data_IF_050689755402
#
_entry.id   IF_050689755402
#
_cell.length_a   1.000
_cell.length_b   1.000
_cell.length_c   1.000
_cell.angle_alpha   90.00
_cell.angle_beta   90.00
_cell.angle_gamma   90.00
#
_symmetry.space_group_name_H-M   'P 1'
#
loop_
_entity.id
_entity.type
_entity.pdbx_description
1 polymer ?
#
# COMPACT_ATOMS: atom_id res chain seq x y z
N UNK A 1 -37.15 -4.39 -3.95
CA UNK A 1 -36.32 -5.29 -3.52
C UNK A 1 -35.53 -4.01 -2.20
N UNK A 2 -35.61 -4.74 -1.25
CA UNK A 2 -35.30 -4.38 0.29
C UNK A 2 -33.99 -4.17 0.13
N UNK A 3 -33.09 -2.70 0.33
CA UNK A 3 -31.69 -2.70 0.34
C UNK A 3 -31.19 -3.15 2.00
N UNK A 4 -30.34 -4.26 1.54
CA UNK A 4 -29.47 -5.34 3.05
C UNK A 4 -29.07 -4.10 3.90
N UNK A 5 -28.66 -4.13 4.53
CA UNK A 5 -28.67 -3.56 6.33
C UNK A 5 -27.22 -2.54 5.66
N UNK A 6 -26.07 -3.56 5.07
CA UNK A 6 -24.58 -3.29 4.39
C UNK A 6 -25.45 -2.31 3.26
N UNK A 7 -26.03 -1.92 2.29
CA UNK A 7 -26.35 -0.89 1.48
C UNK A 7 -27.04 0.05 2.02
N UNK A 8 -27.77 0.07 2.99
CA UNK A 8 -28.02 0.97 4.31
C UNK A 8 -26.80 1.91 4.79
N UNK A 9 -25.59 1.19 5.17
CA UNK A 9 -25.18 2.11 5.81
C UNK A 9 -24.20 2.80 4.67
N UNK A 10 -23.78 1.87 3.49
CA UNK A 10 -23.14 2.62 2.17
C UNK A 10 -23.68 3.93 1.96
N UNK A 11 -25.05 3.87 1.53
CA UNK A 11 -25.68 4.86 1.26
C UNK A 11 -25.70 6.22 2.40
N UNK A 12 -25.82 6.15 3.29
CA UNK A 12 -25.49 6.95 4.38
C UNK A 12 -23.97 7.46 4.65
N UNK A 13 -23.04 7.17 4.12
CA UNK A 13 -21.89 6.95 4.39
C UNK A 13 -21.50 8.23 3.55
N UNK A 14 -21.74 7.46 1.84
CA UNK A 14 -21.86 8.12 0.75
C UNK A 14 -22.62 9.46 0.37
N UNK A 15 -23.88 9.66 1.35
CA UNK A 15 -24.38 10.88 1.66
C UNK A 15 -24.00 11.90 2.34
N UNK A 16 -23.13 11.37 3.73
CA UNK A 16 -22.25 11.92 4.74
C UNK A 16 -21.18 12.90 4.02
N UNK A 17 -20.44 11.43 2.94
CA UNK A 17 -19.28 12.75 2.34
C UNK A 17 -19.60 13.30 1.10
N UNK A 18 -20.90 13.49 0.63
CA UNK A 18 -21.19 14.47 -0.25
C UNK A 18 -21.65 15.44 0.13
N UNK A 19 -22.48 15.39 1.06
CA UNK A 19 -22.34 16.89 1.91
C UNK A 19 -21.17 17.44 2.20
N UNK A 20 -20.14 16.79 2.91
CA UNK A 20 -18.59 17.01 3.43
C UNK A 20 -18.26 18.05 2.67
N UNK A 21 -18.12 16.76 1.33
CA UNK A 21 -17.09 17.42 0.04
C UNK A 21 -17.60 18.73 -0.42
N UNK A 22 -19.49 18.24 -0.53
CA UNK A 22 -19.71 19.83 -1.20
C UNK A 22 -19.40 21.17 0.15
N UNK A 23 -19.32 21.15 0.91
CA UNK A 23 -18.86 22.22 1.92
C UNK A 23 -17.74 22.63 1.92
N UNK A 24 -16.66 21.59 1.93
CA UNK A 24 -15.43 21.98 1.60
C UNK A 24 -15.19 22.68 0.44
N UNK A 25 -15.80 22.34 -0.89
CA UNK A 25 -15.96 22.84 -2.17
C UNK A 25 -16.04 24.57 -2.11
N UNK A 26 -16.90 24.55 -1.68
CA UNK A 26 -17.39 25.68 -1.42
C UNK A 26 -16.88 26.19 -0.36
N UNK A 27 -15.98 26.55 0.71
CA UNK A 27 -15.01 27.27 1.47
C UNK A 27 -13.97 27.33 0.37
N UNK A 28 -13.51 26.46 -0.43
CA UNK A 28 -12.29 26.61 -1.28
C UNK A 28 -12.35 27.23 -2.59
N UNK A 29 -13.34 27.02 -3.07
CA UNK A 29 -14.03 28.81 -4.06
C UNK A 29 -13.92 29.94 -3.47
N UNK A 30 -14.88 30.05 -2.08
CA UNK A 30 -14.77 31.08 -1.84
C UNK A 30 -13.85 31.66 -1.42
N UNK A 31 -12.57 31.05 -1.35
CA UNK A 31 -10.78 31.59 -1.24
C UNK A 31 -10.67 31.82 -2.71
N UNK A 32 -10.47 31.08 -3.45
CA UNK A 32 -9.95 30.90 -5.25
C UNK A 32 -10.86 32.03 -5.84
N UNK A 33 -11.92 32.15 -5.39
CA UNK A 33 -12.89 33.21 -6.25
C UNK A 33 -12.13 34.22 -6.05
N UNK A 34 -12.25 34.94 -4.52
CA UNK A 34 -11.73 36.36 -4.10
C UNK A 34 -12.85 37.20 -4.54
N UNK A 35 -14.19 37.02 -4.60
CA UNK A 35 -15.37 37.75 -4.93
C UNK A 35 -15.91 37.59 -6.46
N UNK A 36 -14.84 36.91 -7.39
CA UNK A 36 -15.07 36.54 -8.64
C UNK A 36 -16.15 35.56 -8.82
N UNK A 37 -17.39 35.89 -9.84
CA UNK A 37 -18.42 34.42 -9.69
C UNK A 37 -17.45 33.21 -10.55
N UNK A 38 -17.23 32.40 -9.95
CA UNK A 38 -16.62 30.61 -10.29
C UNK A 38 -17.87 30.48 -11.50
N UNK A 39 -17.22 29.16 -12.32
CA UNK A 39 -17.57 28.83 -13.03
C UNK A 39 -18.17 27.50 -12.53
N UNK A 40 -19.69 26.94 -12.89
CA UNK A 40 -20.20 25.53 -12.83
C UNK A 40 -19.24 24.51 -12.79
N UNK A 41 -17.75 24.65 -13.78
CA UNK A 41 -17.43 23.77 -14.30
C UNK A 41 -16.01 23.46 -13.18
N UNK A 42 -15.81 24.59 -12.65
CA UNK A 42 -14.65 24.43 -11.19
C UNK A 42 -15.35 23.96 -9.90
N UNK A 43 -16.45 24.39 -9.87
CA UNK A 43 -17.39 23.16 -8.66
C UNK A 43 -16.79 22.33 -8.73
N UNK A 44 -17.72 21.80 -10.35
CA UNK A 44 -17.64 20.38 -10.11
C UNK A 44 -16.53 19.74 -10.35
N UNK A 45 -15.36 20.10 -10.93
CA UNK A 45 -13.99 19.45 -10.40
C UNK A 45 -13.53 19.56 -9.21
N UNK A 46 -13.52 20.62 -8.28
CA UNK A 46 -13.06 20.59 -7.14
C UNK A 46 -14.19 19.58 -6.53
N UNK A 47 -15.56 19.78 -6.43
CA UNK A 47 -16.36 18.77 -5.84
C UNK A 47 -15.87 17.39 -5.94
N UNK A 48 -15.68 16.77 -6.90
CA UNK A 48 -15.42 15.39 -7.60
C UNK A 48 -13.44 15.24 -6.76
N UNK A 49 -12.45 16.15 -7.01
CA UNK A 49 -11.34 15.42 -6.15
C UNK A 49 -11.63 15.73 -5.37
N UNK A 50 -12.58 16.86 -4.45
CA UNK A 50 -12.39 16.45 -3.16
C UNK A 50 -13.32 15.37 -2.32
N UNK A 51 -14.63 14.82 -2.94
CA UNK A 51 -14.81 13.79 -2.94
C UNK A 51 -14.02 12.57 -3.00
N UNK A 52 -13.60 12.27 -4.22
CA UNK A 52 -12.67 10.82 -4.88
C UNK A 52 -11.79 10.91 -3.54
N UNK A 53 -10.83 11.99 -3.41
CA UNK A 53 -10.04 11.80 -1.77
C UNK A 53 -10.93 11.21 -0.80
N UNK A 54 -11.73 12.08 -0.34
CA UNK A 54 -12.25 11.10 0.75
C UNK A 54 -12.90 10.31 0.80
N UNK A 55 -13.57 9.81 -0.15
CA UNK A 55 -14.67 8.71 -0.56
C UNK A 55 -13.16 7.04 -0.69
N UNK A 56 -11.67 7.74 -0.68
CA UNK A 56 -10.78 7.02 -0.42
C UNK A 56 -10.45 6.80 1.05
N UNK A 57 -9.91 8.13 1.24
CA UNK A 57 -9.58 8.10 2.46
C UNK A 57 -10.16 7.41 3.60
N UNK A 58 -11.79 7.67 3.95
CA UNK A 58 -12.52 7.07 4.92
C UNK A 58 -12.29 5.46 4.97
N UNK A 59 -12.92 5.15 4.02
CA UNK A 59 -13.33 3.89 3.85
C UNK A 59 -11.99 3.07 4.26
N UNK A 60 -11.09 3.82 3.84
CA UNK A 60 -9.94 3.02 4.16
C UNK A 60 -8.47 2.80 5.08
N UNK A 61 -9.38 4.17 5.75
CA UNK A 61 -8.56 4.47 7.38
C UNK A 61 -9.50 3.40 8.00
N UNK A 62 -10.59 3.14 8.21
CA UNK A 62 -11.72 2.06 8.75
C UNK A 62 -11.14 0.96 8.64
N UNK A 63 -11.09 0.24 7.32
CA UNK A 63 -10.50 -1.13 7.18
C UNK A 63 -8.92 -1.38 7.93
N UNK A 64 -8.13 -0.65 7.38
CA UNK A 64 -6.79 -0.49 7.88
C UNK A 64 -6.45 -0.72 9.37
N UNK A 65 -7.35 0.19 10.14
CA UNK A 65 -7.34 0.46 11.44
C UNK A 65 -7.66 -0.81 11.75
N UNK A 66 -8.74 -1.45 11.47
CA UNK A 66 -9.02 -2.90 12.09
C UNK A 66 -8.31 -3.82 11.88
N UNK A 67 -7.92 -3.82 10.52
CA UNK A 67 -6.44 -4.91 10.41
C UNK A 67 -5.41 -4.68 11.20
N UNK A 68 -5.36 -3.35 11.46
CA UNK A 68 -3.73 -3.51 12.22
C UNK A 68 -4.37 -3.75 13.81
N UNK A 69 -5.60 -3.13 14.09
CA UNK A 69 -5.72 -3.62 15.62
C UNK A 69 -6.31 -5.04 15.94
N UNK A 70 -6.54 -5.64 14.46
CA UNK A 70 -6.19 -7.11 14.82
C UNK A 70 -5.05 -7.90 14.90
N UNK A 71 -4.52 -7.41 13.92
CA UNK A 71 -3.06 -7.56 14.15
C UNK A 71 -1.87 -7.70 15.12
N UNK A 72 -2.61 -6.53 16.12
CA UNK A 72 -1.35 -6.28 17.34
C UNK A 72 -2.12 -6.79 18.69
N UNK A 73 -3.64 -6.78 18.70
CA UNK A 73 -4.03 -7.67 19.96
C UNK A 73 -4.77 -9.18 19.58
N UNK A 74 -4.33 -9.57 18.24
CA UNK A 74 -4.61 -11.42 18.35
C UNK A 74 -3.28 -11.84 18.64
N UNK A 75 -3.52 -13.16 19.39
CA UNK A 75 -2.32 -13.73 19.27
C UNK A 75 -1.78 -14.24 18.42
N UNK A 76 -0.29 -14.81 18.46
CA UNK A 76 0.41 -15.19 17.19
C UNK A 76 0.61 -16.42 17.63
N UNK A 77 0.77 -17.71 16.82
CA UNK A 77 0.85 -19.12 16.33
C UNK A 77 2.02 -19.44 15.75
N UNK A 78 2.88 -20.14 16.04
CA UNK A 78 3.57 -20.68 15.39
C UNK A 78 2.56 -22.27 14.50
N UNK A 79 2.72 -21.94 12.85
CA UNK A 79 1.81 -22.79 12.68
C UNK A 79 2.94 -23.64 11.18
N UNK A 80 2.52 -25.00 11.00
CA UNK A 80 2.99 -25.69 10.40
C UNK A 80 2.36 -25.83 8.99
N UNK A 81 2.87 -25.50 8.15
CA UNK A 81 1.99 -26.05 6.63
C UNK A 81 1.73 -27.37 6.55
N UNK A 82 0.56 -28.28 6.62
CA UNK A 82 0.28 -29.26 6.74
C UNK A 82 -0.14 -29.60 5.13
N UNK A 83 -1.20 -29.09 4.41
CA UNK A 83 -1.68 -28.79 2.93
C UNK A 83 -1.51 -27.68 1.97
N UNK A 84 -1.72 -28.24 1.46
CA UNK A 84 -2.59 -27.00 0.14
C UNK A 84 -2.93 -26.90 -1.09
N UNK A 85 -3.98 -26.49 -0.93
CA UNK A 85 -5.20 -26.67 -1.94
C UNK A 85 -4.78 -25.77 -3.63
N UNK A 86 -4.78 -26.03 -4.60
CA UNK A 86 -4.71 -25.68 -5.74
C UNK A 86 -6.26 -25.55 -6.51
N UNK A 87 -5.66 -24.39 -7.02
CA UNK A 87 -7.37 -23.98 -7.86
C UNK A 87 -6.79 -22.91 -9.24
N UNK A 88 -7.31 -23.20 -10.03
CA UNK A 88 -7.06 -22.37 -11.40
C UNK A 88 -7.45 -21.49 -11.23
N UNK A 89 -6.90 -20.16 -12.00
CA UNK A 89 -7.60 -19.05 -11.66
C UNK A 89 -7.18 -18.43 -13.29
N UNK A 90 -8.64 -18.09 -13.76
CA UNK A 90 -8.39 -17.04 -14.96
C UNK A 90 -7.89 -15.68 -14.88
N UNK A 91 -6.43 -15.50 -15.14
CA UNK A 91 -5.45 -14.26 -14.78
C UNK A 91 -5.88 -13.63 -16.19
N UNK A 92 -6.03 -12.07 -15.92
CA UNK A 92 -6.08 -11.12 -17.35
C UNK A 92 -4.65 -10.66 -17.67
N UNK A 93 -4.15 -11.25 -18.82
CA UNK A 93 -2.68 -10.49 -19.05
C UNK A 93 -2.93 -9.71 -20.25
N UNK A 94 -2.25 -8.71 -20.04
CA UNK A 94 -1.72 -7.76 -21.37
C UNK A 94 -0.80 -7.50 -21.91
N UNK A 95 -1.09 -7.71 -23.15
CA UNK A 95 0.13 -7.69 -24.04
C UNK A 95 0.30 -6.42 -24.54
N UNK A 96 2.04 -6.05 -24.61
CA UNK A 96 2.28 -5.04 -24.96
C UNK A 96 2.07 -4.20 -25.97
N UNK A 97 1.31 -4.69 -26.75
CA UNK A 97 0.00 -4.51 -27.99
C UNK A 97 -0.98 -3.48 -26.89
N UNK A 98 -1.25 -4.04 -26.17
CA UNK A 98 -2.63 -3.40 -25.14
C UNK A 98 -3.60 -4.57 -25.02
N UNK A 99 -3.44 -5.40 -25.96
CA UNK A 99 -4.49 -7.23 -26.31
C UNK A 99 -4.56 -7.71 -24.76
N UNK A 100 -5.97 -7.96 -24.19
CA UNK A 100 -6.06 -8.82 -23.26
C UNK A 100 -6.16 -10.36 -23.54
N UNK A 101 -5.90 -11.38 -22.78
CA UNK A 101 -5.88 -12.51 -23.26
C UNK A 101 -6.47 -12.97 -21.51
N UNK A 102 -6.98 -14.14 -21.51
CA UNK A 102 -6.98 -15.00 -20.29
C UNK A 102 -6.19 -16.03 -20.21
N UNK A 103 -5.28 -16.20 -19.40
CA UNK A 103 -4.43 -17.37 -18.88
C UNK A 103 -4.70 -18.35 -17.85
N UNK A 104 -4.89 -19.48 -17.48
CA UNK A 104 -5.29 -20.27 -16.30
C UNK A 104 -4.02 -20.33 -15.76
N UNK A 105 -3.78 -19.53 -14.54
CA UNK A 105 -2.91 -19.76 -13.59
C UNK A 105 -3.22 -20.32 -12.19
N UNK A 106 -2.43 -21.76 -12.16
CA UNK A 106 -2.67 -22.51 -10.84
C UNK A 106 -1.99 -21.46 -9.92
N UNK A 107 -3.21 -21.12 -9.28
CA UNK A 107 -2.63 -20.86 -7.43
C UNK A 107 -3.08 -21.72 -6.32
N UNK A 108 -2.33 -21.34 -5.52
CA UNK A 108 -1.60 -22.63 -4.60
C UNK A 108 -2.67 -21.60 -3.28
N UNK A 109 -3.59 -22.30 -1.92
CA UNK A 109 -3.91 -22.16 -0.53
C UNK A 109 -2.98 -22.05 0.56
N UNK A 110 -2.40 -22.27 0.97
CA UNK A 110 -1.37 -23.09 1.67
C UNK A 110 -2.45 -23.22 3.39
N UNK A 111 -2.71 -24.81 3.69
CA UNK A 111 -3.60 -25.02 5.06
C UNK A 111 -2.45 -25.05 5.74
N UNK A 112 -2.95 -24.40 6.99
CA UNK A 112 -1.79 -23.76 8.08
C UNK A 112 -2.57 -24.47 9.51
N UNK A 113 -1.58 -25.37 9.94
CA UNK A 113 -1.92 -26.21 11.24
C UNK A 113 -1.56 -25.72 12.57
N UNK A 114 -1.74 -25.27 13.61
CA UNK A 114 -1.66 -25.03 14.55
C UNK A 114 -2.07 -24.88 15.92
N UNK A 115 -1.54 -24.76 17.38
CA UNK A 115 -2.14 -24.98 18.41
C UNK A 115 -2.66 -23.76 18.90
N UNK A 116 -4.04 -23.72 19.15
CA UNK A 116 -4.50 -22.51 20.22
C UNK A 116 -4.51 -22.50 21.22
N UNK A 117 -4.37 -21.23 21.98
CA UNK A 117 -4.99 -21.02 23.44
C UNK A 117 -4.96 -22.77 24.42
N UNK A 118 -6.29 -22.75 23.71
CA UNK A 118 -6.76 -24.10 24.33
C UNK A 118 -6.55 -25.36 24.21
N UNK A 119 -4.92 -25.07 23.59
CA UNK A 119 -4.80 -26.50 22.89
C UNK A 119 -5.04 -27.89 22.02
N UNK A 120 -6.06 -26.50 21.43
CA UNK A 120 -6.53 -27.28 20.44
C UNK A 120 -5.73 -26.80 18.87
N UNK A 121 -6.15 -28.63 18.12
CA UNK A 121 -5.21 -28.44 16.76
C UNK A 121 -6.40 -28.00 15.66
N UNK A 122 -6.19 -26.74 14.87
CA UNK A 122 -6.70 -26.20 14.10
C UNK A 122 -6.00 -25.88 12.51
N UNK A 123 -7.07 -26.17 11.82
CA UNK A 123 -6.10 -26.46 10.41
C UNK A 123 -6.83 -25.67 9.40
N UNK A 124 -6.78 -24.00 9.12
CA UNK A 124 -7.37 -23.26 8.57
C UNK A 124 -6.74 -23.05 7.08
N UNK A 125 -7.17 -22.26 6.72
CA UNK A 125 -6.80 -21.65 5.51
C UNK A 125 -5.73 -20.49 5.47
N UNK A 126 -4.83 -20.46 4.76
CA UNK A 126 -3.83 -19.05 4.82
C UNK A 126 -4.75 -17.87 3.96
N UNK A 127 -4.57 -16.65 4.18
CA UNK A 127 -5.66 -15.62 3.76
C UNK A 127 -4.88 -15.45 2.55
N UNK A 128 -3.54 -15.74 2.41
CA UNK A 128 -2.58 -15.64 1.24
C UNK A 128 -2.61 -16.55 0.38
N UNK A 129 -2.60 -16.32 -1.06
CA UNK A 129 -2.53 -16.87 -1.96
C UNK A 129 -1.03 -17.14 -2.75
N UNK A 130 -0.84 -18.12 -2.84
CA UNK A 130 1.18 -17.92 -3.89
C UNK A 130 0.88 -18.53 -4.94
N UNK A 131 1.46 -18.15 -6.05
CA UNK A 131 1.82 -18.54 -7.66
C UNK A 131 2.57 -20.06 -7.05
N UNK A 132 3.53 -19.64 -6.27
CA UNK A 132 4.88 -20.66 -5.64
C UNK A 132 4.06 -22.14 -4.76
N UNK A 133 4.07 -23.33 -5.46
CA UNK A 133 3.90 -24.05 -4.51
C UNK A 133 4.86 -24.16 -2.47
N UNK A 134 3.30 -24.20 -1.86
CA UNK A 134 3.92 -23.87 -0.19
C UNK A 134 4.44 -25.45 -0.58
N UNK A 135 5.69 -25.45 0.67
CA UNK A 135 6.25 -26.47 0.87
C UNK A 135 5.68 -26.97 2.59
N UNK A 136 5.43 -28.15 2.15
CA UNK A 136 4.54 -28.75 3.69
C UNK A 136 5.64 -29.06 4.61
N UNK A 137 5.77 -28.64 5.58
CA UNK A 137 6.52 -29.12 6.68
C UNK A 137 7.48 -27.67 7.04
N UNK A 138 6.97 -26.51 6.28
CA UNK A 138 7.31 -25.24 6.92
C UNK A 138 6.74 -24.88 7.87
N UNK A 139 7.56 -23.93 9.11
CA UNK A 139 7.07 -23.04 9.94
C UNK A 139 6.65 -21.52 9.49
N UNK A 140 5.35 -21.02 9.85
CA UNK A 140 4.81 -19.94 9.70
C UNK A 140 4.39 -19.43 10.53
N UNK A 141 4.79 -17.87 11.48
CA UNK A 141 3.70 -17.22 12.41
C UNK A 141 2.78 -16.52 11.69
N UNK A 142 1.34 -17.29 12.40
CA UNK A 142 0.29 -16.54 12.24
C UNK A 142 -0.20 -16.09 12.87
N UNK A 143 -1.11 -15.02 12.55
CA UNK A 143 -2.20 -14.33 13.66
C UNK A 143 -3.83 -14.43 13.79
N UNK A 144 -4.16 -15.45 14.78
CA UNK A 144 -5.51 -15.89 14.59
C UNK A 144 -6.52 -15.39 15.53
N UNK A 145 -7.41 -15.04 15.83
CA UNK A 145 -8.09 -14.65 16.81
C UNK A 145 -9.58 -15.76 16.57
N UNK A 146 -10.10 -16.07 17.93
CA UNK A 146 -10.93 -17.07 18.00
C UNK A 146 -12.34 -16.08 17.38
N UNK A 147 -12.84 -17.08 16.20
CA UNK A 147 -13.92 -16.83 15.01
C UNK A 147 -13.70 -16.56 14.02
N UNK A 148 -12.46 -16.34 13.67
CA UNK A 148 -11.99 -15.79 11.66
C UNK A 148 -11.79 -17.52 11.62
N UNK A 149 -12.23 -17.10 10.58
CA UNK A 149 -12.79 -18.26 9.18
C UNK A 149 -11.04 -18.46 8.23
N UNK A 150 -10.24 -17.72 8.27
CA UNK A 150 -8.72 -17.37 7.58
C UNK A 150 -8.08 -17.15 8.43
N UNK A 151 -6.59 -17.57 8.44
CA UNK A 151 -5.14 -17.29 9.05
C UNK A 151 -4.28 -16.55 8.76
N UNK A 152 -4.20 -15.14 8.99
CA UNK A 152 -2.99 -14.22 8.37
C UNK A 152 -1.56 -14.41 8.75
N UNK A 153 -0.74 -14.71 7.43
CA UNK A 153 0.78 -15.16 7.69
C UNK A 153 1.15 -13.72 8.05
N UNK A 154 1.69 -13.48 9.35
CA UNK A 154 2.73 -12.58 9.76
C UNK A 154 4.52 -12.92 9.24
N UNK A 155 4.59 -12.71 7.79
CA UNK A 155 5.64 -12.36 7.18
C UNK A 155 6.23 -10.93 7.18
N UNK A 156 7.51 -10.65 7.10
CA UNK A 156 8.21 -9.41 6.70
C UNK A 156 7.80 -8.63 5.40
N UNK A 157 7.01 -9.41 5.02
CA UNK A 157 6.41 -8.85 2.90
C UNK A 157 4.82 -8.77 3.29
N UNK A 158 4.31 -9.07 4.42
CA UNK A 158 2.52 -8.71 5.13
C UNK A 158 3.45 -7.18 6.14
N UNK A 159 4.57 -6.90 6.66
CA UNK A 159 4.68 -6.36 7.52
C UNK A 159 5.18 -4.79 6.62
N UNK A 160 5.97 -5.14 5.29
CA UNK A 160 6.10 -4.44 4.80
C UNK A 160 4.77 -3.39 3.56
N UNK A 161 3.93 -4.34 3.26
CA UNK A 161 2.92 -3.87 2.53
C UNK A 161 1.63 -3.19 3.79
N UNK A 162 1.63 -3.99 5.04
CA UNK A 162 0.95 -2.64 5.91
C UNK A 162 2.09 -1.60 6.16
N UNK A 163 2.80 -1.05 6.03
CA UNK A 163 3.79 0.34 6.08
C UNK A 163 3.75 0.99 5.47
N UNK A 164 3.78 -0.27 3.78
CA UNK A 164 3.29 0.76 2.61
C UNK A 164 1.94 1.33 2.53
N UNK A 165 0.79 0.16 3.03
CA UNK A 165 -0.49 0.47 3.09
C UNK A 165 -0.96 2.31 3.99
N UNK A 166 0.16 2.14 5.34
CA UNK A 166 -0.30 3.05 6.38
C UNK A 166 0.37 4.17 5.91
N UNK A 167 1.72 4.46 4.88
CA UNK A 167 2.17 5.38 4.08
C UNK A 167 1.35 6.20 3.29
N UNK A 168 0.56 5.29 2.31
CA UNK A 168 -0.18 6.03 1.58
C UNK A 168 -1.33 6.51 2.40
N UNK A 169 -2.07 5.64 3.71
CA UNK A 169 -3.22 6.95 4.01
C UNK A 169 -3.09 7.79 4.69
N UNK A 170 -1.23 7.92 5.23
CA UNK A 170 -0.88 9.14 5.57
C UNK A 170 -0.64 10.30 4.77
N UNK A 171 -0.22 10.09 3.48
CA UNK A 171 -0.19 10.91 2.31
C UNK A 171 -1.63 11.35 2.05
N UNK A 172 -2.40 10.22 1.98
CA UNK A 172 -4.19 11.05 1.91
C UNK A 172 -4.35 11.37 2.57
N UNK A 173 -4.53 11.27 4.10
CA UNK A 173 -4.46 12.20 5.11
C UNK A 173 -3.99 13.53 5.04
N UNK A 174 -3.13 13.81 5.03
CA UNK A 174 -2.10 14.95 4.84
C UNK A 174 -2.52 16.07 3.85
N UNK A 175 -3.13 15.78 2.31
CA UNK A 175 -3.47 15.97 1.18
C UNK A 175 -4.92 16.51 1.57
N UNK A 176 -5.51 15.37 2.82
CA UNK A 176 -6.49 16.34 3.19
C UNK A 176 -7.14 17.52 3.80
N UNK A 177 -5.72 16.81 4.78
CA UNK A 177 -5.55 18.45 5.77
C UNK A 177 -4.90 19.30 5.44
N UNK A 178 -4.70 19.45 3.70
CA UNK A 178 -4.16 20.53 3.30
C UNK A 178 -5.01 21.19 2.61
N UNK A 179 -6.28 20.15 1.87
CA UNK A 179 -7.25 20.71 1.49
C UNK A 179 -8.44 21.58 2.08
N UNK A 180 -8.85 21.24 3.54
CA UNK A 180 -8.95 21.53 4.53
C UNK A 180 -8.38 23.18 5.13
N UNK A 181 -7.34 23.23 5.51
CA UNK A 181 -6.43 24.08 5.68
C UNK A 181 -6.95 25.08 4.48
N UNK A 182 -6.72 24.58 3.06
CA UNK A 182 -6.86 25.73 2.60
C UNK A 182 -8.32 26.59 2.33
N UNK A 183 -9.40 25.70 1.92
CA UNK A 183 -10.47 26.18 2.29
C UNK A 183 -10.80 26.85 3.97
N UNK A 184 -10.44 26.63 4.96
CA UNK A 184 -10.32 27.60 6.10
C UNK A 184 -9.22 29.06 5.93
N UNK A 185 -8.89 29.07 5.26
CA UNK A 185 -8.00 30.12 5.06
C UNK A 185 -6.58 30.69 5.51
N UNK A 186 -6.20 29.51 6.08
CA UNK A 186 -4.80 29.28 6.85
C UNK A 186 -3.79 29.29 5.83
N UNK A 187 -2.58 30.06 6.70
CA UNK A 187 -1.61 29.45 5.80
C UNK A 187 -0.65 28.59 5.79
N UNK A 188 -0.33 28.56 4.26
CA UNK A 188 0.18 27.40 3.56
C UNK A 188 1.02 27.15 3.51
N UNK A 189 2.19 28.08 4.08
CA UNK A 189 3.67 28.02 4.26
C UNK A 189 4.40 26.96 4.94
N UNK A 190 3.67 26.28 6.07
CA UNK A 190 3.62 25.50 7.25
C UNK A 190 3.62 24.41 6.67
N UNK A 191 2.95 24.07 5.67
CA UNK A 191 2.23 22.52 5.22
C UNK A 191 3.32 22.35 4.20
N UNK A 192 3.61 23.73 3.04
CA UNK A 192 4.54 23.14 1.82
C UNK A 192 5.44 22.87 2.20
N UNK A 193 6.32 23.98 3.51
CA UNK A 193 7.51 23.22 3.81
C UNK A 193 7.57 21.66 4.25
N UNK A 194 6.45 21.49 5.12
CA UNK A 194 6.45 20.00 5.50
C UNK A 194 6.33 18.96 4.53
N UNK A 195 5.23 19.63 3.45
CA UNK A 195 5.86 18.15 2.14
C UNK A 195 7.02 18.68 1.14
N UNK A 196 7.59 19.52 1.39
CA UNK A 196 8.55 20.00 0.49
C UNK A 196 9.66 18.60 1.24
N UNK A 197 9.89 18.88 2.58
CA UNK A 197 10.61 18.24 3.85
C UNK A 197 10.61 16.50 3.47
N UNK A 198 9.28 16.56 3.51
CA UNK A 198 8.85 14.53 2.93
C UNK A 198 9.33 14.44 1.93
N UNK A 199 8.73 15.09 0.77
CA UNK A 199 8.87 13.89 -0.56
C UNK A 199 10.86 14.43 -0.92
N UNK A 200 11.27 15.64 -0.26
CA UNK A 200 13.08 15.87 -0.99
C UNK A 200 13.98 15.19 0.01
N UNK A 201 13.60 15.50 1.23
CA UNK A 201 14.61 14.76 2.03
C UNK A 201 13.74 13.26 2.63
N UNK A 202 12.73 12.55 2.86
CA UNK A 202 12.58 11.57 2.77
C UNK A 202 12.23 10.47 2.00
N UNK A 203 10.87 10.71 1.11
CA UNK A 203 10.80 9.76 -0.01
C UNK A 203 11.62 9.58 -1.35
N UNK A 204 12.37 10.82 -1.52
CA UNK A 204 13.75 10.82 -2.37
C UNK A 204 14.50 10.00 -2.24
N UNK A 205 15.30 10.31 -0.84
CA UNK A 205 16.05 9.42 -0.08
C UNK A 205 16.15 7.82 0.24
N UNK A 206 14.87 7.71 0.61
CA UNK A 206 14.76 6.37 0.98
C UNK A 206 14.14 5.72 -0.03
N UNK A 207 13.54 5.95 -0.98
CA UNK A 207 13.55 5.10 -2.61
C UNK A 207 14.52 5.22 -3.17
N UNK A 208 15.27 5.54 -3.16
CA UNK A 208 16.86 6.18 -3.87
C UNK A 208 17.86 4.76 -3.42
N UNK A 209 17.85 4.87 -1.77
CA UNK A 209 18.47 3.65 -1.38
C UNK A 209 18.01 2.33 -1.50
N UNK A 210 16.70 2.37 -1.59
CA UNK A 210 15.63 1.33 -2.00
C UNK A 210 16.18 0.27 -2.98
N UNK A 211 15.96 1.47 -3.80
CA UNK A 211 16.35 0.30 -5.26
C UNK A 211 17.59 0.48 -5.57
N UNK A 212 18.76 0.92 -4.88
CA UNK A 212 20.20 0.92 -5.49
C UNK A 212 20.64 -0.45 -4.20
N UNK A 213 20.05 -0.88 -3.06
CA UNK A 213 20.19 -1.54 -2.39
C UNK A 213 19.54 -2.96 -3.44
N UNK A 214 17.99 -2.76 -3.84
CA UNK A 214 17.78 -4.14 -4.45
C UNK A 214 18.52 -4.46 -5.87
N UNK A 215 19.27 -3.20 -6.57
CA UNK A 215 20.08 -3.45 -7.68
C UNK A 215 21.62 -4.06 -7.39
N UNK A 216 21.70 -3.79 -6.10
CA UNK A 216 23.12 -4.16 -5.64
C UNK A 216 23.08 -5.50 -5.08
N UNK A 217 22.50 -6.20 -4.40
CA UNK A 217 21.62 -7.18 -4.08
C UNK A 217 22.22 -8.31 -5.31
N UNK A 218 21.00 -7.74 -5.98
CA UNK A 218 21.31 -9.22 -7.28
C UNK A 218 22.34 -9.61 -7.85
N UNK A 219 23.33 -8.00 -7.68
CA UNK A 219 24.86 -8.39 -8.19
C UNK A 219 25.64 -9.34 -6.85
N UNK A 220 25.34 -8.75 -5.73
CA UNK A 220 25.62 -9.71 -5.02
C UNK A 220 25.47 -11.04 -4.78
N UNK A 221 23.93 -11.15 -5.16
CA UNK A 221 23.64 -13.13 -5.17
C UNK A 221 24.03 -13.49 -6.17
N UNK A 222 24.69 -12.80 -7.32
CA UNK A 222 25.33 -13.20 -8.62
C UNK A 222 26.50 -13.97 -8.22
N UNK A 223 26.83 -12.63 -7.11
CA UNK A 223 29.07 -13.29 -7.44
C UNK A 223 29.03 -14.31 -6.22
N UNK A 224 28.26 -13.60 -5.13
CA UNK A 224 28.78 -14.45 -3.93
C UNK A 224 27.86 -15.84 -3.04
N UNK A 225 26.40 -15.89 -3.59
CA UNK A 225 25.53 -16.97 -3.66
C UNK A 225 25.48 -18.08 -3.85
N UNK A 226 26.42 -17.80 -5.42
CA UNK A 226 26.02 -18.72 -6.62
C UNK A 226 25.09 -18.62 -7.53
N UNK A 227 24.12 -17.65 -7.41
CA UNK A 227 23.48 -17.23 -8.28
C UNK A 227 22.46 -18.29 -7.69
N UNK A 228 21.62 -18.02 -7.16
CA UNK A 228 20.25 -18.79 -6.22
C UNK A 228 18.84 -18.57 -7.02
N UNK A 229 18.74 -17.85 -8.18
CA UNK A 229 17.81 -17.68 -8.73
C UNK A 229 17.91 -17.54 -10.16
N UNK A 230 19.12 -18.22 -10.47
CA UNK A 230 19.32 -18.96 -12.54
C UNK A 230 19.15 -17.25 -13.15
N UNK A 231 19.67 -16.09 -12.55
CA UNK A 231 19.59 -14.82 -13.47
C UNK A 231 20.50 -14.51 -14.42
N UNK A 232 20.23 -14.52 -15.28
CA UNK A 232 21.10 -14.26 -16.80
C UNK A 232 22.05 -13.11 -16.52
N UNK A 233 23.95 -13.54 -16.91
CA UNK A 233 24.82 -12.37 -16.61
C UNK A 233 24.14 -11.20 -16.99
N UNK A 234 23.33 -10.60 -18.28
CA UNK A 234 23.26 -9.89 -19.06
C UNK A 234 22.51 -8.67 -17.80
N UNK A 235 21.72 -9.39 -17.46
CA UNK A 235 20.72 -8.34 -16.14
C UNK A 235 21.28 -8.33 -15.00
N UNK A 236 22.30 -8.78 -14.16
CA UNK A 236 23.26 -8.46 -13.79
C UNK A 236 23.96 -7.39 -14.11
N UNK A 237 24.53 -7.52 -15.32
CA UNK A 237 25.21 -6.32 -16.03
C UNK A 237 24.41 -4.98 -15.46
N UNK A 238 23.83 -5.20 -16.28
CA UNK A 238 22.64 -3.76 -16.15
C UNK A 238 22.14 -3.34 -14.91
N UNK A 239 21.78 -4.37 -14.15
CA UNK A 239 21.73 -3.90 -12.63
C UNK A 239 22.70 -3.43 -11.92
N UNK A 240 23.94 -3.96 -11.77
CA UNK A 240 25.51 -3.75 -11.40
C UNK A 240 25.79 -1.73 -12.10
N UNK A 241 25.50 -1.35 -13.60
CA UNK A 241 25.90 -0.31 -13.92
C UNK A 241 24.77 0.34 -13.26
N UNK A 242 23.12 0.21 -13.68
CA UNK A 242 22.45 1.50 -12.59
C UNK A 242 22.79 1.42 -11.23
N UNK A 243 23.38 0.31 -10.42
CA UNK A 243 23.42 0.68 -8.79
C UNK A 243 24.66 1.72 -8.83
N UNK A 244 25.96 1.54 -10.16
CA UNK A 244 27.02 2.53 -9.92
C UNK A 244 26.78 3.93 -10.52
N UNK A 245 25.45 3.81 -11.02
CA UNK A 245 24.90 5.73 -11.42
C UNK A 245 24.09 5.71 -10.63
N UNK A 246 23.83 5.50 -9.43
CA UNK A 246 22.82 5.98 -8.71
C UNK A 246 23.76 5.90 -7.31
N UNK A 247 25.25 5.72 -7.33
CA UNK A 247 26.41 6.41 -5.94
C UNK A 247 26.39 7.84 -6.02
N UNK A 248 26.55 8.26 -7.26
CA UNK A 248 26.79 9.53 -7.22
C UNK A 248 25.42 10.21 -6.84
N UNK A 249 24.13 10.33 -6.82
CA UNK A 249 23.40 10.75 -6.12
C UNK A 249 23.00 10.73 -4.92
N UNK A 250 22.70 9.21 -4.41
CA UNK A 250 23.24 8.42 -3.20
C UNK A 250 24.44 9.66 -2.24
N UNK A 251 25.58 9.83 -2.80
CA UNK A 251 26.46 10.53 -2.30
C UNK A 251 25.95 12.18 -1.95
N UNK A 252 25.51 12.18 -2.57
CA UNK A 252 24.99 13.98 -2.95
C UNK A 252 23.72 13.87 -2.19
N UNK A 253 22.88 12.93 -1.52
CA UNK A 253 21.69 12.90 -0.71
C UNK A 253 22.49 12.65 0.73
N UNK A 254 23.91 12.22 0.70
CA UNK A 254 24.56 12.23 2.07
C UNK A 254 25.31 13.14 2.66
N UNK A 255 25.79 13.53 1.82
CA UNK A 255 26.63 14.85 1.93
C UNK A 255 25.87 16.12 2.09
N UNK A 256 24.62 16.03 1.74
CA UNK A 256 23.81 17.12 2.45
C UNK A 256 23.48 17.58 0.89
N UNK A 257 22.65 18.32 0.58
CA UNK A 257 22.42 19.89 -0.36
C UNK A 257 22.81 20.98 0.58
N UNK A 258 24.09 21.01 1.05
CA UNK A 258 24.67 21.67 1.21
C UNK A 258 25.69 22.66 0.06
N UNK A 259 25.99 21.76 -0.86
CA UNK A 259 26.07 22.25 -2.46
C UNK A 259 25.39 23.81 -3.21
N UNK A 260 24.09 23.56 -2.28
CA UNK A 260 23.11 24.32 -3.19
C UNK A 260 22.88 26.08 -2.14
N UNK A 261 23.56 26.14 -1.15
CA UNK A 261 23.16 26.86 -0.29
C UNK A 261 24.42 28.44 -0.61
N UNK A 262 24.62 28.81 -1.44
CA UNK A 262 24.82 30.06 -1.87
C UNK A 262 23.57 30.78 -2.79
#
# INVERSE_FOLDING_TARGET
MQLTYAGQVFLVVVAILSVWSFVLTKFWLKRLANNRESSKLEFSYLFVVVFSISSLFFPFTYWVSQAVYGLATKPSYDATVVSYTSEWVDTEHTDSNGRKYKTQTLMHTAQVQFKDDQNRILTLDNSVRSGDTPVVGDHITVVYGAGDLTVQEKSWRTGLLFAATLFMLFVMGYILVMIIAYGLNRDMAPYRKFANLLIFRVTIPLGTMAMFTMLSYSVFAYFFLGNPRDLPVWVVAICGFFSVCLLPLIYHILTGWKAYRE
#
